data_IF_006725587572
#
_entry.id   IF_006725587572
#
_cell.length_a   1.000
_cell.length_b   1.000
_cell.length_c   1.000
_cell.angle_alpha   90.00
_cell.angle_beta   90.00
_cell.angle_gamma   90.00
#
_symmetry.space_group_name_H-M   'P 1'
#
loop_
_entity.id
_entity.type
_entity.pdbx_description
1 polymer ?
#
# COMPACT_ATOMS: atom_id res chain seq x y z
N UNK A 1 -33.12 51.34 20.75
CA UNK A 1 -33.16 51.58 19.50
C UNK A 1 -34.09 50.45 18.96
N UNK A 2 -35.30 50.50 18.48
CA UNK A 2 -36.24 49.65 17.84
C UNK A 2 -35.36 49.33 16.54
N UNK A 3 -35.24 47.90 16.43
CA UNK A 3 -35.49 47.20 15.32
C UNK A 3 -36.85 46.50 15.02
N UNK A 4 -37.33 47.16 13.68
CA UNK A 4 -38.06 47.18 12.70
C UNK A 4 -38.18 46.02 11.88
N UNK A 5 -38.24 44.65 12.23
CA UNK A 5 -38.28 43.29 12.24
C UNK A 5 -39.00 42.29 13.02
N UNK A 6 -39.78 41.91 12.25
CA UNK A 6 -40.63 40.93 13.26
C UNK A 6 -39.84 40.03 13.26
N UNK A 7 -38.99 40.10 14.48
CA UNK A 7 -38.33 38.76 14.09
C UNK A 7 -38.87 37.14 15.34
N UNK A 8 -39.56 36.78 14.67
CA UNK A 8 -40.38 35.67 14.98
C UNK A 8 -39.48 34.23 14.18
N UNK A 9 -39.12 34.85 13.50
CA UNK A 9 -37.87 33.99 12.77
C UNK A 9 -36.77 33.78 12.51
N UNK A 10 -35.66 33.18 12.55
CA UNK A 10 -33.97 33.87 11.92
C UNK A 10 -33.31 32.92 11.47
N UNK A 11 -32.80 32.67 10.78
CA UNK A 11 -31.71 31.88 10.23
C UNK A 11 -30.77 31.41 10.88
N UNK A 12 -30.40 30.38 11.36
CA UNK A 12 -29.47 29.72 11.81
C UNK A 12 -28.09 30.74 11.91
N UNK A 13 -27.86 30.83 10.93
CA UNK A 13 -26.64 32.02 10.48
C UNK A 13 -26.78 33.15 10.99
N UNK A 14 -28.03 33.98 11.00
CA UNK A 14 -27.94 35.25 11.55
C UNK A 14 -28.50 35.32 12.88
N UNK A 15 -28.48 34.09 13.49
CA UNK A 15 -28.91 33.58 15.00
C UNK A 15 -27.38 33.84 15.72
N UNK A 16 -25.94 33.49 14.99
CA UNK A 16 -24.75 33.37 15.44
C UNK A 16 -24.26 34.60 16.44
N UNK A 17 -24.23 34.33 17.51
CA UNK A 17 -23.76 35.98 18.67
C UNK A 17 -25.44 36.13 19.28
N UNK A 18 -26.29 35.67 18.86
CA UNK A 18 -27.26 36.56 19.72
C UNK A 18 -27.45 35.29 21.19
N UNK A 19 -28.43 35.41 22.06
CA UNK A 19 -28.70 34.53 22.93
C UNK A 19 -30.01 35.49 23.28
N UNK A 20 -30.96 34.06 23.28
CA UNK A 20 -32.31 34.11 23.45
C UNK A 20 -32.81 33.41 24.91
N UNK A 21 -34.11 34.21 25.46
CA UNK A 21 -34.80 32.82 26.54
C UNK A 21 -34.87 31.06 26.32
N UNK A 22 -35.58 31.47 25.36
CA UNK A 22 -36.03 30.06 24.61
C UNK A 22 -35.37 30.27 23.19
N UNK A 23 -35.05 28.42 22.27
CA UNK A 23 -34.94 28.35 21.30
C UNK A 23 -35.87 27.50 20.70
N UNK A 24 -36.43 27.49 19.40
CA UNK A 24 -37.16 26.51 18.85
C UNK A 24 -36.70 26.71 17.47
N UNK A 25 -36.40 25.26 16.81
CA UNK A 25 -35.45 24.66 15.99
C UNK A 25 -36.30 23.79 15.22
N UNK A 26 -36.80 24.24 14.13
CA UNK A 26 -36.96 22.92 12.91
C UNK A 26 -35.95 22.41 12.13
N UNK A 27 -36.08 21.56 12.49
CA UNK A 27 -34.87 20.48 11.90
C UNK A 27 -35.38 19.34 10.39
N UNK A 28 -34.78 19.38 9.63
CA UNK A 28 -34.90 18.42 8.34
C UNK A 28 -33.56 18.02 8.41
N UNK A 29 -34.13 16.41 7.40
CA UNK A 29 -33.01 15.52 6.88
C UNK A 29 -31.83 16.32 6.28
N UNK A 30 -31.98 17.24 5.93
CA UNK A 30 -30.72 18.43 5.24
C UNK A 30 -30.02 19.51 5.93
N UNK A 31 -30.73 19.00 7.28
CA UNK A 31 -30.16 20.20 8.62
C UNK A 31 -28.41 19.80 8.84
N UNK A 32 -27.91 20.60 8.64
CA UNK A 32 -26.29 20.38 9.07
C UNK A 32 -26.10 20.73 10.55
N UNK A 33 -25.09 19.65 10.85
CA UNK A 33 -24.54 19.24 12.67
C UNK A 33 -24.54 20.83 13.18
N UNK A 34 -23.91 21.40 11.94
CA UNK A 34 -23.22 22.63 12.58
C UNK A 34 -24.23 23.73 12.93
N UNK A 35 -25.26 23.60 12.25
CA UNK A 35 -26.46 24.75 12.32
C UNK A 35 -27.08 24.00 13.27
N UNK A 36 -27.45 22.80 13.08
CA UNK A 36 -28.21 22.31 14.51
C UNK A 36 -27.77 22.81 15.73
N UNK A 37 -26.51 22.45 16.04
CA UNK A 37 -25.63 22.82 17.06
C UNK A 37 -25.49 24.32 17.34
N UNK A 38 -25.42 25.12 16.63
CA UNK A 38 -25.44 26.39 16.67
C UNK A 38 -27.17 26.85 17.00
N UNK A 39 -27.77 26.31 16.43
CA UNK A 39 -29.66 26.63 17.00
C UNK A 39 -29.68 26.13 18.61
N UNK A 40 -29.49 24.62 18.60
CA UNK A 40 -29.73 24.48 19.93
C UNK A 40 -28.67 24.53 21.04
N UNK A 41 -28.36 25.61 21.12
CA UNK A 41 -27.18 26.51 21.93
C UNK A 41 -27.31 28.37 22.57
N UNK A 42 -28.50 28.42 21.66
CA UNK A 42 -29.00 29.93 21.65
C UNK A 42 -29.61 30.14 23.03
N UNK A 43 -30.79 29.43 23.08
CA UNK A 43 -31.70 29.31 24.27
C UNK A 43 -30.85 29.70 26.17
N UNK A 44 -31.30 30.23 26.69
CA UNK A 44 -30.60 30.12 28.29
C UNK A 44 -31.83 29.18 28.88
N UNK A 45 -32.83 29.48 29.08
CA UNK A 45 -33.85 28.60 29.51
C UNK A 45 -34.39 27.52 28.96
N UNK A 46 -34.45 27.20 27.63
CA UNK A 46 -34.21 26.07 26.99
C UNK A 46 -34.54 25.82 25.31
N UNK A 47 -34.17 24.43 25.00
CA UNK A 47 -33.51 24.77 23.20
C UNK A 47 -34.75 23.16 22.87
N UNK A 48 -35.84 23.61 22.48
CA UNK A 48 -36.51 22.93 21.61
C UNK A 48 -35.95 22.61 20.18
N UNK A 49 -36.22 21.20 20.07
CA UNK A 49 -35.99 20.64 18.12
C UNK A 49 -37.15 20.12 17.73
N UNK A 50 -37.52 20.91 17.01
CA UNK A 50 -39.17 20.20 15.82
C UNK A 50 -38.71 19.19 14.65
N UNK A 51 -38.26 18.12 14.81
CA UNK A 51 -38.30 17.56 13.45
C UNK A 51 -39.04 16.59 12.44
N UNK A 52 -38.95 17.43 11.26
CA UNK A 52 -39.92 17.07 10.15
C UNK A 52 -39.95 15.92 9.93
N UNK A 53 -40.59 14.91 10.12
CA UNK A 53 -41.15 13.52 9.28
C UNK A 53 -41.23 13.64 7.88
N UNK A 54 -42.50 14.20 7.46
CA UNK A 54 -42.85 13.93 6.35
C UNK A 54 -42.62 15.39 5.51
N UNK A 55 -42.60 14.87 4.18
CA UNK A 55 -42.65 16.35 3.08
C UNK A 55 -44.22 16.08 2.42
N UNK A 56 -44.53 17.19 2.16
CA UNK A 56 -46.28 17.36 1.95
C UNK A 56 -45.82 17.67 0.38
N UNK A 57 -46.50 16.51 -0.30
CA UNK A 57 -46.53 16.49 -1.90
C UNK A 57 -46.06 15.10 -2.40
N UNK A 58 -47.13 13.63 -2.83
CA UNK A 58 -46.79 12.62 -3.81
C UNK A 58 -47.11 13.40 -5.32
N UNK A 59 -47.17 14.66 -5.68
CA UNK A 59 -47.02 14.62 -7.16
C UNK A 59 -46.34 15.18 -7.74
N UNK A 60 -45.12 15.27 -7.60
CA UNK A 60 -43.60 15.49 -8.51
C UNK A 60 -42.93 14.82 -8.14
N UNK A 61 -42.06 13.96 -7.56
CA UNK A 61 -40.44 13.55 -7.68
C UNK A 61 -40.61 12.13 -7.63
N UNK A 62 -39.69 11.70 -8.68
CA UNK A 62 -38.71 10.16 -8.70
C UNK A 62 -38.44 9.96 -7.35
N UNK A 63 -39.22 8.93 -6.60
CA UNK A 63 -38.41 8.09 -5.37
C UNK A 63 -36.78 8.01 -5.28
N UNK A 64 -35.63 8.66 -4.42
CA UNK A 64 -34.65 8.75 -4.61
C UNK A 64 -34.29 7.29 -3.63
N UNK A 65 -33.28 6.89 -4.29
CA UNK A 65 -33.41 5.13 -3.43
C UNK A 65 -32.30 5.31 -2.08
N UNK A 66 -32.61 6.16 -1.35
CA UNK A 66 -32.03 6.71 -0.02
C UNK A 66 -33.47 7.15 0.60
N UNK A 67 -34.59 7.15 0.09
CA UNK A 67 -36.18 7.35 0.87
C UNK A 67 -36.73 6.42 1.66
N UNK A 68 -35.94 6.40 3.20
CA UNK A 68 -37.05 5.77 4.30
C UNK A 68 -38.21 6.10 4.42
N UNK A 69 -39.06 4.94 3.91
CA UNK A 69 -40.67 5.64 4.19
C UNK A 69 -40.84 5.21 6.09
N UNK A 70 -39.56 4.71 6.79
CA UNK A 70 -40.21 5.03 8.28
C UNK A 70 -39.41 5.98 8.98
N UNK A 71 -38.86 6.71 8.46
CA UNK A 71 -38.05 8.08 8.66
C UNK A 71 -38.50 8.66 10.16
N UNK A 72 -38.44 8.08 11.56
CA UNK A 72 -38.30 8.62 12.78
C UNK A 72 -37.33 9.82 13.48
N UNK A 73 -38.14 10.71 14.54
CA UNK A 73 -37.34 11.66 14.72
C UNK A 73 -35.87 11.19 15.11
N UNK A 74 -35.69 10.33 15.73
CA UNK A 74 -34.16 9.70 15.80
C UNK A 74 -33.56 9.75 14.68
N UNK A 75 -34.43 8.78 13.07
CA UNK A 75 -33.16 8.39 12.56
C UNK A 75 -32.92 9.89 11.54
N UNK A 76 -34.06 10.77 11.48
CA UNK A 76 -33.32 12.23 10.92
C UNK A 76 -32.50 13.29 11.97
N UNK A 77 -32.71 12.87 12.90
CA UNK A 77 -31.66 13.65 13.71
C UNK A 77 -30.27 13.03 14.30
N UNK A 78 -30.09 11.68 13.91
CA UNK A 78 -28.81 10.92 13.73
C UNK A 78 -27.92 11.02 12.17
N UNK A 79 -28.97 11.55 11.41
CA UNK A 79 -28.59 11.94 10.06
C UNK A 79 -28.19 13.56 9.90
N UNK A 80 -28.96 14.26 10.88
CA UNK A 80 -28.06 15.56 11.00
C UNK A 80 -27.01 15.90 11.82
N UNK A 81 -26.59 14.46 12.61
CA UNK A 81 -25.58 14.65 13.58
C UNK A 81 -24.23 14.26 12.76
N UNK A 82 -24.49 13.18 11.68
CA UNK A 82 -23.65 12.93 11.02
C UNK A 82 -23.41 14.14 9.36
N UNK A 83 -24.64 14.96 9.10
CA UNK A 83 -24.19 15.88 8.39
C UNK A 83 -23.61 17.25 8.61
N UNK A 84 -22.06 16.76 8.19
CA UNK A 84 -21.34 17.94 8.64
C UNK A 84 -21.03 18.84 7.55
N UNK A 85 -21.61 20.25 7.59
CA UNK A 85 -21.99 20.90 6.91
C UNK A 85 -21.07 22.06 6.51
N UNK A 86 -19.54 21.59 7.24
CA UNK A 86 -18.42 22.09 6.44
C UNK A 86 -17.81 21.88 4.73
N UNK A 87 -18.42 23.30 4.26
CA UNK A 87 -17.69 23.13 2.75
C UNK A 87 -16.33 23.16 3.51
N UNK A 88 -15.43 22.32 3.25
CA UNK A 88 -13.51 21.25 2.89
C UNK A 88 -13.55 23.19 2.15
N UNK A 89 -12.97 23.44 3.08
CA UNK A 89 -11.83 25.25 2.18
C UNK A 89 -11.61 24.74 1.35
N UNK A 90 -11.53 25.58 -0.25
CA UNK A 90 -10.87 25.16 -1.41
C UNK A 90 -9.82 24.56 -1.37
N UNK A 91 -9.00 24.72 -0.44
CA UNK A 91 -7.94 23.62 -0.28
C UNK A 91 -7.99 22.38 0.66
N UNK A 92 -8.66 22.30 1.29
CA UNK A 92 -9.04 20.65 1.71
C UNK A 92 -10.11 19.78 0.86
N UNK A 93 -11.03 20.76 0.21
CA UNK A 93 -11.43 20.49 -1.16
C UNK A 93 -10.29 20.13 -2.14
N UNK A 94 -9.88 20.80 -2.36
CA UNK A 94 -8.38 20.62 -3.53
C UNK A 94 -7.36 19.47 -3.07
N UNK A 95 -7.06 19.54 -1.76
CA UNK A 95 -6.29 18.53 -1.23
C UNK A 95 -7.16 16.95 -1.21
N UNK A 96 -8.32 16.90 -0.79
CA UNK A 96 -9.06 15.79 -0.36
C UNK A 96 -9.31 15.27 -1.75
N UNK A 97 -9.41 16.20 -2.63
CA UNK A 97 -9.63 16.02 -4.13
C UNK A 97 -8.55 15.50 -4.92
N UNK A 98 -7.51 16.14 -4.38
CA UNK A 98 -6.18 15.68 -4.78
C UNK A 98 -5.60 14.31 -4.32
N UNK A 99 -5.69 13.88 -3.43
CA UNK A 99 -5.46 12.69 -2.51
C UNK A 99 -6.78 11.69 -3.20
N UNK A 100 -8.05 11.87 -3.06
CA UNK A 100 -8.94 10.91 -3.65
C UNK A 100 -8.62 10.31 -5.49
N UNK A 101 -8.12 11.85 -6.06
CA UNK A 101 -8.01 11.47 -7.65
C UNK A 101 -6.39 11.05 -7.64
N UNK A 102 -5.21 11.00 -6.72
CA UNK A 102 -3.55 10.13 -7.12
C UNK A 102 -3.76 9.28 -6.03
N UNK A 103 -4.16 8.24 -6.69
CA UNK A 103 -3.96 6.72 -6.32
C UNK A 103 -2.56 6.54 -6.57
N UNK A 104 -1.67 5.93 -6.13
CA UNK A 104 -0.31 5.44 -6.35
C UNK A 104 -0.42 5.04 -7.37
N UNK A 105 -1.22 4.14 -8.17
CA UNK A 105 -1.35 3.38 -9.12
C UNK A 105 -0.94 4.40 -10.78
N UNK A 106 -1.65 5.26 -10.08
CA UNK A 106 -1.95 6.45 -11.43
C UNK A 106 -0.13 7.25 -11.20
N UNK A 107 0.08 7.42 -9.88
CA UNK A 107 1.51 8.63 -9.95
C UNK A 107 2.82 7.38 -10.57
N UNK A 108 2.31 5.87 -10.53
CA UNK A 108 3.35 4.67 -10.81
C UNK A 108 3.14 4.45 -12.28
N UNK A 109 2.50 4.87 -12.45
CA UNK A 109 2.15 4.69 -14.74
C UNK A 109 2.74 5.91 -14.72
N UNK A 110 2.61 7.30 -14.51
CA UNK A 110 3.54 8.39 -14.75
C UNK A 110 4.27 8.60 -14.64
N UNK A 111 5.37 8.07 -13.74
CA UNK A 111 6.66 7.62 -12.98
C UNK A 111 6.94 6.76 -13.95
N UNK A 112 6.33 5.67 -14.60
CA UNK A 112 7.03 4.62 -15.36
C UNK A 112 7.27 5.43 -16.84
N UNK A 113 6.65 5.91 -17.33
CA UNK A 113 6.23 6.39 -18.69
C UNK A 113 7.64 7.48 -18.52
N UNK A 114 7.54 8.08 -17.75
CA UNK A 114 8.67 9.30 -17.66
C UNK A 114 10.21 8.58 -17.88
N UNK A 115 10.66 7.48 -16.71
CA UNK A 115 11.25 6.53 -16.65
C UNK A 115 11.61 6.00 -17.91
N UNK A 116 10.73 5.51 -18.29
CA UNK A 116 11.03 4.93 -20.04
C UNK A 116 11.27 5.75 -20.60
N UNK A 117 10.86 6.79 -21.22
CA UNK A 117 11.59 7.87 -22.25
C UNK A 117 12.92 8.27 -21.80
N UNK A 118 13.07 8.56 -20.19
CA UNK A 118 14.53 9.44 -19.71
C UNK A 118 15.62 8.22 -19.80
N UNK A 119 15.00 7.01 -19.84
CA UNK A 119 16.57 5.56 -19.88
C UNK A 119 16.77 5.44 -21.32
N UNK A 120 15.41 5.93 -22.47
CA UNK A 120 15.74 5.18 -24.09
C UNK A 120 17.21 5.06 -24.26
N UNK A 121 17.86 6.11 -24.43
CA UNK A 121 19.15 6.37 -25.07
C UNK A 121 20.31 5.75 -24.27
N UNK A 122 20.41 5.67 -23.04
CA UNK A 122 20.88 5.12 -22.20
C UNK A 122 20.79 3.37 -22.56
N UNK A 123 19.56 3.12 -22.45
CA UNK A 123 19.38 1.60 -22.86
C UNK A 123 19.78 1.14 -24.33
N UNK A 124 19.92 1.84 -24.66
CA UNK A 124 20.11 1.65 -26.65
C UNK A 124 21.54 1.94 -26.82
N UNK A 125 22.37 2.32 -25.99
CA UNK A 125 23.61 2.39 -25.60
C UNK A 125 24.08 1.73 -25.19
N UNK A 126 23.43 1.21 -23.94
CA UNK A 126 23.75 -0.15 -23.73
C UNK A 126 23.90 -1.66 -24.34
N UNK A 127 22.73 -1.72 -25.11
CA UNK A 127 22.61 -2.70 -26.21
C UNK A 127 23.41 -2.53 -27.08
N UNK A 128 23.97 -1.42 -27.61
CA UNK A 128 25.09 -1.46 -28.68
C UNK A 128 26.36 -1.88 -28.13
N UNK A 129 27.04 -1.65 -26.72
CA UNK A 129 27.72 -2.51 -26.19
C UNK A 129 27.58 -3.43 -25.66
N UNK A 130 26.62 -4.49 -25.84
CA UNK A 130 26.49 -5.59 -25.26
C UNK A 130 26.43 -6.30 -26.75
N UNK A 131 26.90 -5.95 -27.69
CA UNK A 131 27.31 -6.37 -29.18
C UNK A 131 25.99 -6.33 -29.76
N UNK A 132 24.88 -5.63 -30.49
CA UNK A 132 23.95 -5.75 -30.79
C UNK A 132 24.09 -4.68 -32.21
N UNK A 133 23.61 -5.27 -33.30
CA UNK A 133 24.39 -4.18 -34.41
C UNK A 133 23.07 -3.13 -34.30
N UNK A 134 23.49 -2.20 -34.84
CA UNK A 134 22.29 -0.39 -35.10
C UNK A 134 21.04 -0.84 -35.57
N UNK A 135 20.88 -2.08 -36.53
CA UNK A 135 19.69 -2.34 -36.70
C UNK A 135 18.65 -2.93 -36.15
N UNK A 136 19.59 -4.02 -35.34
CA UNK A 136 18.92 -4.99 -34.26
C UNK A 136 18.80 -4.23 -32.75
N UNK A 137 19.80 -3.09 -32.09
CA UNK A 137 19.17 -1.67 -31.86
C UNK A 137 18.03 -1.19 -31.93
N UNK A 138 17.61 -0.37 -33.02
CA UNK A 138 16.38 -0.20 -33.46
C UNK A 138 15.23 -1.12 -33.46
N UNK A 139 15.74 -2.38 -34.12
CA UNK A 139 14.25 -3.24 -33.74
C UNK A 139 13.95 -3.70 -32.25
N UNK A 140 15.06 -3.30 -31.66
CA UNK A 140 14.43 -3.70 -30.16
C UNK A 140 13.86 -2.66 -29.71
N UNK A 141 14.34 -0.96 -29.50
CA UNK A 141 13.77 -0.11 -29.07
C UNK A 141 12.15 -0.19 -29.87
N UNK A 142 12.01 -0.36 -31.18
CA UNK A 142 10.56 -0.12 -32.03
C UNK A 142 9.34 -1.27 -31.28
N UNK A 143 10.02 -2.27 -30.64
CA UNK A 143 9.12 -3.54 -30.72
C UNK A 143 8.24 -3.40 -29.17
N UNK A 144 7.00 -4.15 -29.71
CA UNK A 144 5.84 -3.76 -28.23
C UNK A 144 6.69 -4.40 -26.80
N UNK A 145 7.75 -5.30 -26.96
CA UNK A 145 7.82 -5.97 -25.75
C UNK A 145 8.64 -5.05 -24.97
N UNK A 146 9.49 -3.77 -25.67
CA UNK A 146 10.49 -2.44 -25.30
C UNK A 146 9.96 -1.94 -23.94
N UNK A 147 8.39 -2.08 -24.14
CA UNK A 147 8.20 -1.12 -22.30
C UNK A 147 8.33 -2.26 -21.22
N UNK A 148 8.56 -3.30 -21.63
CA UNK A 148 8.05 -4.95 -20.29
C UNK A 148 10.06 -4.86 -20.09
N UNK A 149 10.77 -4.92 -21.20
CA UNK A 149 12.38 -4.98 -21.11
C UNK A 149 12.94 -3.79 -20.57
N UNK A 150 12.88 -2.40 -20.81
CA UNK A 150 13.19 -1.47 -19.94
C UNK A 150 12.46 -1.54 -18.54
N UNK A 151 11.88 -2.12 -18.04
CA UNK A 151 10.83 -1.88 -17.17
C UNK A 151 11.87 -3.24 -16.05
N UNK A 152 12.17 -3.99 -16.64
CA UNK A 152 12.57 -5.52 -16.06
C UNK A 152 14.51 -4.96 -15.93
N UNK A 153 14.74 -4.06 -16.73
CA UNK A 153 16.32 -3.65 -16.82
C UNK A 153 16.33 -2.77 -15.81
N UNK A 154 15.37 -1.40 -15.16
CA UNK A 154 15.28 -0.86 -14.37
C UNK A 154 14.89 -1.60 -12.94
N UNK A 155 14.38 -2.90 -12.96
CA UNK A 155 14.44 -3.50 -12.01
C UNK A 155 15.12 -4.06 -11.30
N UNK A 156 16.19 -4.76 -12.24
CA UNK A 156 17.33 -5.53 -12.16
C UNK A 156 18.49 -4.25 -11.48
N UNK A 157 18.34 -3.02 -12.27
CA UNK A 157 19.36 -1.73 -11.39
C UNK A 157 19.06 -1.97 -10.38
N UNK A 158 17.54 -1.35 -9.64
CA UNK A 158 17.10 -1.23 -9.07
C UNK A 158 18.07 -2.16 -7.53
N UNK A 159 17.60 -3.18 -8.26
CA UNK A 159 18.28 -4.54 -7.09
C UNK A 159 19.74 -5.06 -7.11
N UNK A 160 20.69 -3.91 -7.89
CA UNK A 160 22.32 -3.37 -8.10
C UNK A 160 22.66 -4.68 -8.69
N UNK A 161 21.95 -5.55 -9.46
CA UNK A 161 22.80 -5.84 -10.63
C UNK A 161 23.05 -5.48 -11.73
N UNK A 162 24.84 -5.72 -12.12
CA UNK A 162 25.52 -4.77 -13.01
C UNK A 162 25.35 -4.77 -14.22
N UNK A 163 24.76 -3.89 -15.45
CA UNK A 163 24.23 -3.69 -16.12
C UNK A 163 25.21 -3.72 -17.24
N UNK A 164 26.29 -3.53 -17.25
CA UNK A 164 27.59 -3.47 -18.15
C UNK A 164 28.07 -4.52 -17.91
N UNK A 165 27.45 -5.87 -17.42
CA UNK A 165 28.39 -7.18 -17.80
C UNK A 165 27.18 -8.41 -17.73
N UNK A 166 25.97 -8.19 -17.31
CA UNK A 166 24.97 -8.82 -17.32
C UNK A 166 24.20 -9.27 -18.21
N UNK A 167 23.79 -8.07 -19.54
CA UNK A 167 23.44 -7.66 -20.95
C UNK A 167 24.26 -8.53 -21.82
N UNK A 168 25.40 -8.16 -22.04
CA UNK A 168 26.88 -8.70 -22.82
C UNK A 168 26.51 -10.24 -22.87
N UNK A 169 26.60 -10.34 -21.42
CA UNK A 169 26.63 -12.14 -21.15
C UNK A 169 26.09 -12.93 -21.50
N UNK A 170 24.32 -12.44 -21.20
CA UNK A 170 23.32 -12.95 -21.66
C UNK A 170 23.04 -13.03 -23.27
N UNK A 171 23.27 -11.93 -24.00
CA UNK A 171 23.13 -11.95 -25.36
C UNK A 171 24.32 -12.89 -26.60
N UNK A 172 25.44 -12.48 -25.63
CA UNK A 172 26.49 -13.27 -26.32
C UNK A 172 26.48 -14.69 -26.16
N UNK A 173 25.54 -15.55 -25.02
CA UNK A 173 25.39 -17.44 -24.33
C UNK A 173 24.88 -17.87 -25.20
N UNK A 174 23.66 -17.00 -26.11
CA UNK A 174 23.03 -17.82 -27.22
C UNK A 174 22.87 -16.86 -28.35
N UNK A 175 22.93 -17.23 -29.84
CA UNK A 175 22.09 -16.28 -31.34
C UNK A 175 21.10 -15.29 -30.86
N UNK A 176 20.86 -14.61 -31.72
CA UNK A 176 19.86 -13.81 -31.71
C UNK A 176 18.63 -14.15 -33.19
N UNK A 177 19.67 -14.65 -34.21
CA UNK A 177 19.08 -15.09 -35.88
C UNK A 177 17.93 -15.16 -35.72
N UNK A 178 17.44 -16.31 -34.56
CA UNK A 178 16.45 -16.81 -35.58
C UNK A 178 15.28 -16.82 -34.32
N UNK A 179 15.60 -15.02 -33.83
CA UNK A 179 14.23 -14.79 -32.38
C UNK A 179 13.39 -13.47 -33.38
N UNK A 180 12.16 -14.10 -33.48
CA UNK A 180 11.11 -13.53 -34.24
C UNK A 180 10.78 -12.32 -33.46
N UNK A 181 11.13 -11.81 -32.43
CA UNK A 181 11.41 -10.71 -31.36
C UNK A 181 12.72 -10.65 -30.15
N UNK A 182 13.32 -10.00 -30.47
CA UNK A 182 14.87 -10.00 -30.31
C UNK A 182 14.35 -9.31 -28.38
N UNK A 183 13.37 -8.05 -28.30
CA UNK A 183 13.29 -7.24 -27.46
C UNK A 183 12.31 -8.56 -26.46
N UNK A 184 11.58 -9.44 -27.17
CA UNK A 184 11.21 -10.48 -26.33
C UNK A 184 11.82 -11.56 -25.49
N UNK A 185 13.06 -11.86 -26.36
CA UNK A 185 14.25 -12.68 -26.00
C UNK A 185 15.22 -12.07 -24.99
N UNK A 186 15.57 -11.06 -24.74
CA UNK A 186 16.51 -10.29 -24.13
C UNK A 186 15.32 -10.18 -22.76
N UNK A 187 14.01 -9.22 -22.84
CA UNK A 187 13.62 -9.13 -21.84
C UNK A 187 13.51 -10.91 -20.53
N UNK A 188 12.81 -12.20 -21.62
CA UNK A 188 12.70 -13.62 -20.77
C UNK A 188 14.24 -13.62 -20.06
N UNK A 189 15.13 -13.59 -20.97
CA UNK A 189 16.70 -13.89 -20.23
C UNK A 189 17.24 -13.16 -19.28
N UNK A 190 16.88 -11.54 -19.07
CA UNK A 190 16.91 -11.00 -18.41
C UNK A 190 15.98 -11.50 -16.82
N UNK A 191 15.22 -11.27 -17.27
CA UNK A 191 13.78 -11.77 -15.81
C UNK A 191 13.97 -13.02 -15.21
N UNK A 192 14.95 -14.26 -16.21
CA UNK A 192 15.40 -15.44 -15.65
C UNK A 192 16.57 -14.88 -14.92
N UNK A 193 16.93 -14.22 -15.18
CA UNK A 193 18.58 -13.83 -14.43
C UNK A 193 18.87 -13.03 -13.16
N UNK A 194 17.47 -11.98 -13.44
CA UNK A 194 17.40 -11.28 -12.26
C UNK A 194 16.32 -12.00 -11.19
N UNK A 195 15.56 -13.23 -11.28
CA UNK A 195 14.57 -13.75 -10.04
C UNK A 195 14.90 -13.46 -8.74
N UNK A 196 16.60 -13.87 -8.78
CA UNK A 196 17.08 -13.34 -7.46
C UNK A 196 17.93 -11.63 -7.49
N UNK A 197 17.73 -11.48 -6.19
CA UNK A 197 17.93 -10.14 -5.72
C UNK A 197 19.80 -10.09 -6.21
N UNK A 198 20.52 -9.27 -6.92
CA UNK A 198 21.87 -9.52 -6.58
C UNK A 198 23.00 -9.27 -5.05
N UNK A 199 24.06 -10.16 -5.76
CA UNK A 199 24.12 -10.80 -3.88
C UNK A 199 23.75 -11.62 -3.11
N UNK A 200 24.84 -12.19 -2.47
CA UNK A 200 24.16 -13.04 -1.03
C UNK A 200 25.27 -12.98 0.03
N UNK A 201 23.88 -13.07 1.26
CA UNK A 201 24.53 -12.93 2.45
C UNK A 201 24.57 -11.89 3.16
N UNK A 202 25.49 -11.61 4.08
CA UNK A 202 25.80 -10.06 4.97
C UNK A 202 25.43 -9.09 4.40
N UNK A 203 26.13 -9.28 3.07
CA UNK A 203 26.93 -7.51 2.30
C UNK A 203 25.82 -6.84 1.73
N UNK A 204 23.90 -7.68 1.14
CA UNK A 204 23.62 -7.32 0.76
C UNK A 204 23.18 -6.16 0.77
N UNK A 205 23.38 -4.88 0.11
CA UNK A 205 22.43 -3.57 -0.44
C UNK A 205 20.98 -3.77 -0.19
N UNK A 206 20.20 -2.78 0.47
CA UNK A 206 18.83 -2.44 0.06
C UNK A 206 18.85 -2.33 -1.00
N UNK A 207 16.80 -2.58 -2.01
CA UNK A 207 16.83 -2.19 -3.39
C UNK A 207 16.64 -0.76 -3.37
N UNK A 208 16.82 -0.18 -4.40
CA UNK A 208 16.74 1.22 -4.39
C UNK A 208 15.21 1.22 -5.08
N UNK A 209 14.19 1.60 -4.15
CA UNK A 209 12.70 1.34 -4.37
C UNK A 209 12.00 2.38 -4.01
N UNK A 210 10.99 2.91 -4.21
CA UNK A 210 10.05 4.15 -4.26
C UNK A 210 8.86 3.64 -3.56
N UNK A 211 8.60 3.93 -2.62
CA UNK A 211 7.52 3.56 -1.51
C UNK A 211 7.78 1.60 -1.27
N UNK A 212 9.05 1.36 -1.60
CA UNK A 212 9.34 -0.21 -1.65
C UNK A 212 8.86 -0.71 -2.58
N UNK A 213 8.32 -0.39 -3.33
CA UNK A 213 7.52 -1.08 -4.67
C UNK A 213 8.22 -1.10 -5.54
N UNK A 214 7.79 0.46 -6.73
CA UNK A 214 8.76 1.20 -7.59
C UNK A 214 10.15 1.21 -7.91
N UNK A 215 10.49 0.41 -8.97
CA UNK A 215 11.83 0.60 -8.98
C UNK A 215 12.51 1.90 -9.38
N UNK A 216 13.89 2.56 -8.42
CA UNK A 216 13.91 4.03 -8.63
C UNK A 216 14.53 4.15 -10.08
N UNK A 217 14.38 5.04 -11.31
CA UNK A 217 14.90 5.24 -12.47
C UNK A 217 16.47 5.82 -11.85
N UNK A 218 17.32 5.41 -12.50
CA UNK A 218 18.93 5.93 -12.04
C UNK A 218 19.48 6.33 -13.54
N UNK A 219 20.94 6.91 -13.13
CA UNK A 219 21.78 7.05 -14.54
C UNK A 219 21.72 8.63 -15.02
N UNK A 220 22.31 8.86 -16.20
CA UNK A 220 22.29 9.94 -16.60
C UNK A 220 21.64 10.06 -17.56
N UNK A 221 20.39 11.27 -17.35
CA UNK A 221 18.92 11.55 -18.43
C UNK A 221 19.46 13.36 -18.29
N UNK A 222 17.98 14.03 -19.36
CA UNK A 222 17.75 15.09 -19.11
C UNK A 222 17.85 15.75 -17.61
N UNK A 223 18.27 17.15 -16.86
CA UNK A 223 17.24 17.43 -15.76
C UNK A 223 16.07 17.83 -15.57
N UNK A 224 15.17 17.90 -16.71
CA UNK A 224 13.76 18.17 -16.60
C UNK A 224 13.26 16.83 -15.95
N UNK A 225 13.64 16.07 -17.05
CA UNK A 225 13.56 14.36 -16.83
C UNK A 225 13.42 13.90 -15.20
N UNK A 226 14.62 14.11 -15.05
CA UNK A 226 15.20 13.87 -13.40
C UNK A 226 14.14 14.46 -12.38
N UNK A 227 14.13 15.74 -12.64
CA UNK A 227 12.93 16.90 -11.64
C UNK A 227 11.63 15.90 -11.58
N UNK A 228 11.31 16.00 -12.97
CA UNK A 228 9.89 14.94 -13.32
C UNK A 228 9.97 14.03 -12.29
N UNK A 229 10.71 12.95 -12.29
CA UNK A 229 10.92 11.62 -11.79
C UNK A 229 10.81 11.63 -10.13
N UNK A 230 11.60 12.91 -10.24
CA UNK A 230 12.15 13.31 -8.44
C UNK A 230 10.89 13.84 -7.30
N UNK A 231 9.52 14.00 -8.43
CA UNK A 231 8.37 15.08 -7.98
C UNK A 231 7.63 13.51 -7.84
N UNK A 232 7.66 12.93 -9.00
CA UNK A 232 6.47 12.05 -8.83
C UNK A 232 6.68 10.81 -7.56
N UNK A 233 8.30 10.50 -7.47
CA UNK A 233 8.61 9.55 -6.45
C UNK A 233 8.20 10.57 -4.91
N UNK A 234 8.64 12.03 -4.84
CA UNK A 234 7.84 12.49 -3.46
C UNK A 234 7.09 12.18 -3.38
N UNK A 235 5.64 12.15 -4.31
CA UNK A 235 3.97 12.47 -4.30
C UNK A 235 3.63 10.58 -3.74
N UNK A 236 4.91 9.74 -4.58
CA UNK A 236 4.03 8.34 -4.02
C UNK A 236 4.44 7.94 -3.06
N UNK A 237 5.77 8.82 -2.13
CA UNK A 237 6.47 8.43 -0.74
C UNK A 237 4.93 9.32 0.26
N UNK A 238 4.48 9.84 -0.25
CA UNK A 238 3.77 11.44 0.35
C UNK A 238 2.63 10.43 0.81
N UNK A 239 2.03 9.94 -0.19
CA UNK A 239 0.91 9.19 -0.61
C UNK A 239 0.73 7.74 0.09
N UNK A 240 1.78 6.93 -0.05
CA UNK A 240 1.86 6.05 1.24
C UNK A 240 2.29 6.26 2.52
N UNK A 241 3.03 7.13 3.07
CA UNK A 241 2.80 7.75 4.20
C UNK A 241 1.11 8.23 4.85
N UNK A 242 0.68 8.64 3.96
CA UNK A 242 -0.84 9.50 4.31
C UNK A 242 -1.50 8.44 4.70
N UNK A 243 -1.75 7.08 3.46
CA UNK A 243 -2.73 5.61 3.66
C UNK A 243 -2.48 5.68 4.93
N UNK A 244 -0.78 5.21 5.11
CA UNK A 244 -0.77 4.46 6.49
C UNK A 244 -1.36 5.11 7.56
N UNK A 245 -0.95 6.42 8.03
CA UNK A 245 -2.06 7.32 8.31
C UNK A 245 -2.67 7.58 9.37
N UNK A 246 -4.06 7.43 7.64
CA UNK A 246 -5.18 7.44 8.27
C UNK A 246 -5.95 5.97 8.35
N UNK A 247 -5.21 4.90 8.09
CA UNK A 247 -5.93 4.09 8.02
C UNK A 247 -5.36 3.41 9.50
N UNK A 248 -3.90 3.99 10.34
CA UNK A 248 -3.64 3.88 11.63
C UNK A 248 -4.80 4.27 12.55
N UNK A 249 -4.73 5.64 12.01
CA UNK A 249 -6.08 6.73 13.01
C UNK A 249 -7.41 6.20 12.61
N UNK A 250 -7.74 5.69 11.79
CA UNK A 250 -9.31 4.80 11.57
C UNK A 250 -9.29 3.53 12.25
N UNK A 251 -7.78 2.84 12.70
CA UNK A 251 -8.01 1.66 13.62
C UNK A 251 -8.30 0.98 12.13
N UNK A 252 -7.95 0.66 11.33
CA UNK A 252 -8.51 -0.38 10.35
C UNK A 252 -7.97 -2.14 10.54
N UNK A 253 -8.93 -2.55 10.34
CA UNK A 253 -8.67 -3.96 10.39
C UNK A 253 -7.21 -4.76 9.68
N UNK A 254 -6.76 -4.38 8.48
CA UNK A 254 -6.02 -5.07 8.67
C UNK A 254 -4.42 -4.40 8.74
N UNK A 255 -4.38 -3.12 9.28
CA UNK A 255 -3.26 -2.88 10.11
C UNK A 255 -3.16 -3.63 11.70
N UNK A 256 -4.50 -4.01 12.12
CA UNK A 256 -4.14 -4.56 13.67
C UNK A 256 -2.98 -6.35 12.92
N UNK A 257 -3.34 -6.53 11.85
CA UNK A 257 -2.06 -7.55 11.09
C UNK A 257 -0.25 -7.25 11.25
N UNK A 258 -0.60 -5.88 11.03
CA UNK A 258 0.76 -5.95 10.85
C UNK A 258 1.05 -5.72 12.42
N UNK A 259 0.52 -6.17 13.44
CA UNK A 259 1.07 -5.83 15.22
C UNK A 259 1.56 -4.78 15.56
N UNK A 260 1.35 -4.45 17.03
CA UNK A 260 1.66 -3.14 17.48
C UNK A 260 3.30 -2.63 16.94
N UNK A 261 3.05 -0.90 16.97
CA UNK A 261 4.49 -0.40 16.55
C UNK A 261 5.81 -0.71 17.94
N UNK A 262 6.58 -1.17 17.53
CA UNK A 262 7.63 -1.20 18.40
C UNK A 262 7.94 -0.13 19.14
N UNK A 263 8.79 -0.14 20.62
CA UNK A 263 8.64 0.81 21.39
C UNK A 263 10.12 0.97 21.04
N UNK A 264 11.65 0.20 20.69
CA UNK A 264 12.26 0.33 20.25
C UNK A 264 12.62 1.47 18.72
N UNK A 265 13.55 2.26 19.01
CA UNK A 265 13.24 3.29 17.82
C UNK A 265 13.98 2.62 16.42
N UNK A 266 14.84 2.20 16.44
CA UNK A 266 15.20 1.44 15.09
C UNK A 266 14.04 0.48 14.74
N UNK A 267 13.42 -0.15 15.63
CA UNK A 267 12.77 -1.69 14.67
C UNK A 267 11.25 -0.79 14.30
N UNK A 268 10.86 0.45 15.28
CA UNK A 268 9.95 1.43 15.02
C UNK A 268 9.96 1.61 13.39
N UNK A 269 11.50 2.50 13.75
CA UNK A 269 11.65 2.58 11.79
C UNK A 269 11.47 1.44 11.03
N UNK A 270 11.81 0.33 11.28
CA UNK A 270 11.54 -0.73 10.59
C UNK A 270 10.17 -1.41 10.26
N UNK A 271 9.46 -1.70 11.45
CA UNK A 271 8.21 -1.63 11.15
C UNK A 271 7.28 -0.70 10.57
N UNK A 272 7.59 0.31 10.39
CA UNK A 272 6.99 1.63 9.85
C UNK A 272 7.34 1.43 8.52
N UNK A 273 8.74 1.33 7.58
CA UNK A 273 8.78 1.23 6.79
C UNK A 273 8.04 -0.08 5.67
N UNK A 274 7.87 -1.12 6.47
CA UNK A 274 7.04 -2.12 5.97
C UNK A 274 6.07 -1.93 6.22
N UNK A 275 5.17 -0.95 6.73
CA UNK A 275 3.76 -0.65 7.02
C UNK A 275 3.34 0.55 5.68
N UNK A 276 4.88 1.04 4.96
CA UNK A 276 4.17 1.83 4.05
C UNK A 276 4.43 1.22 3.08
N UNK A 277 5.30 0.06 2.89
CA UNK A 277 5.01 -0.65 1.55
C UNK A 277 3.47 -1.55 1.61
N UNK A 278 3.15 -1.77 2.70
CA UNK A 278 1.69 -2.67 2.72
C UNK A 278 0.44 -1.73 2.26
N UNK A 279 0.53 -0.06 2.60
CA UNK A 279 0.28 0.64 2.64
C UNK A 279 0.04 1.11 0.66
N UNK A 280 1.03 1.61 0.54
CA UNK A 280 1.41 1.67 -1.22
C UNK A 280 1.05 0.61 -1.47
N UNK A 281 1.10 -0.79 -1.72
CA UNK A 281 0.35 -1.43 -2.27
C UNK A 281 -1.14 -1.89 -2.00
N UNK A 282 -1.83 -1.60 -1.19
CA UNK A 282 -3.20 -1.63 -0.95
C UNK A 282 -3.96 0.19 -1.90
N UNK A 283 -2.83 1.12 -1.76
CA UNK A 283 -3.70 1.75 -2.41
C UNK A 283 -3.37 1.76 -4.07
N UNK A 284 -2.50 1.67 -4.24
CA UNK A 284 -2.03 0.54 -5.97
C UNK A 284 -3.02 0.00 -6.20
N UNK A 285 -3.26 -1.00 -5.50
CA UNK A 285 -3.86 -2.43 -6.34
C UNK A 285 -5.51 -1.76 -5.69
N UNK A 286 -5.67 -0.67 -5.04
CA UNK A 286 -7.18 -0.61 -4.43
C UNK A 286 -7.79 -2.11 -3.48
N UNK A 287 -6.67 -2.45 -2.74
CA UNK A 287 -7.19 -3.44 -2.44
C UNK A 287 -8.11 -3.05 -0.75
N UNK A 288 -9.58 -3.40 -0.98
CA UNK A 288 -10.38 -3.20 -0.05
C UNK A 288 -10.67 -4.31 1.44
N UNK A 289 -9.83 -5.39 0.79
CA UNK A 289 -9.71 -6.69 1.97
C UNK A 289 -9.59 -6.06 3.39
N UNK A 290 -10.46 -6.44 3.97
CA UNK A 290 -9.70 -5.74 5.31
C UNK A 290 -9.19 -6.61 6.35
N UNK A 291 -9.54 -8.17 6.02
CA UNK A 291 -9.03 -9.79 6.71
C UNK A 291 -7.28 -9.74 6.40
N UNK A 292 -6.83 -9.20 5.13
CA UNK A 292 -5.99 -10.08 4.42
C UNK A 292 -5.31 -8.56 3.79
N UNK A 293 -3.83 -7.84 4.59
CA UNK A 293 -3.37 -6.96 4.61
C UNK A 293 -2.78 -6.75 3.10
N UNK A 294 -2.96 -8.15 2.50
CA UNK A 294 -2.58 -7.71 0.77
C UNK A 294 -2.82 -8.67 0.17
N UNK A 295 -4.68 -8.38 0.18
CA UNK A 295 -5.46 -8.72 -0.20
C UNK A 295 -5.82 -9.84 -0.99
N UNK A 296 -6.59 -10.41 -2.12
CA UNK A 296 -6.82 -11.72 -2.92
C UNK A 296 -5.01 -12.22 -3.38
N UNK A 297 -5.23 -13.16 -3.86
CA UNK A 297 -4.11 -13.40 -4.84
C UNK A 297 -3.41 -12.59 -6.28
N UNK A 298 -2.41 -12.72 -6.65
CA UNK A 298 -2.17 -11.49 -7.43
C UNK A 298 -2.67 -11.97 -8.76
N UNK A 299 -3.57 -10.70 -9.70
CA UNK A 299 -3.86 -11.12 -11.45
C UNK A 299 -2.88 -10.79 -12.31
N UNK A 300 -2.21 -10.41 -11.85
CA UNK A 300 -0.46 -10.20 -13.19
C UNK A 300 0.79 -10.26 -12.18
N UNK A 301 1.56 -10.55 -13.22
CA UNK A 301 3.21 -10.76 -13.04
C UNK A 301 3.12 -9.39 -12.32
N UNK A 302 3.29 -8.13 -12.50
CA UNK A 302 3.53 -7.19 -11.83
C UNK A 302 3.28 -7.33 -9.91
N UNK A 303 1.48 -7.13 -10.07
CA UNK A 303 1.62 -7.85 -8.91
C UNK A 303 1.71 -8.26 -7.93
N UNK A 304 2.16 -9.76 -8.71
CA UNK A 304 3.00 -11.15 -8.30
C UNK A 304 4.49 -10.15 -7.41
N UNK A 305 5.41 -9.50 -8.41
CA UNK A 305 6.59 -8.86 -7.65
C UNK A 305 5.89 -8.07 -6.82
N UNK A 306 5.13 -7.12 -6.86
CA UNK A 306 5.21 -6.08 -5.79
C UNK A 306 4.34 -6.32 -4.68
N UNK A 307 3.54 -7.65 -4.67
CA UNK A 307 2.68 -8.50 -3.27
C UNK A 307 4.61 -8.78 -2.69
N UNK A 308 5.02 -9.46 -3.27
CA UNK A 308 6.61 -10.43 -2.97
C UNK A 308 7.68 -9.52 -2.17
N UNK A 309 7.70 -8.16 -3.03
CA UNK A 309 8.05 -6.74 -1.82
C UNK A 309 7.41 -6.82 -0.90
N UNK A 310 6.54 -6.55 -0.74
CA UNK A 310 4.93 -6.14 0.44
C UNK A 310 4.80 -7.21 1.54
N UNK A 311 5.57 -8.44 1.16
CA UNK A 311 5.49 -9.92 2.14
C UNK A 311 6.86 -10.02 3.09
N UNK A 312 7.88 -8.70 2.87
CA UNK A 312 9.32 -8.71 3.46
C UNK A 312 8.64 -8.13 5.24
N UNK A 313 7.97 -7.90 5.27
CA UNK A 313 7.49 -7.66 6.55
C UNK A 313 7.92 -8.57 7.41
N UNK A 314 8.51 -8.17 8.76
CA UNK A 314 8.96 -9.53 9.70
C UNK A 314 7.22 -9.83 10.57
N UNK A 315 7.39 -11.28 10.58
CA UNK A 315 5.92 -11.68 11.00
C UNK A 315 6.46 -11.65 12.40
N UNK A 316 4.54 -11.54 13.10
CA UNK A 316 4.33 -11.10 14.50
C UNK A 316 5.70 -11.74 15.33
N UNK A 317 6.66 -10.57 16.23
CA UNK A 317 7.27 -10.84 16.87
C UNK A 317 6.14 -11.76 17.92
N UNK A 318 5.91 -12.76 17.65
CA UNK A 318 5.40 -14.07 18.33
C UNK A 318 5.95 -13.97 19.96
N UNK A 319 4.85 -12.87 21.02
CA UNK A 319 5.11 -12.93 22.14
C UNK A 319 5.70 -14.33 22.42
N UNK A 320 7.27 -14.54 22.95
CA UNK A 320 7.64 -15.66 23.90
C UNK A 320 6.72 -16.30 24.67
N UNK A 321 6.23 -17.22 24.33
CA UNK A 321 5.26 -17.87 24.69
C UNK A 321 6.52 -18.70 25.82
N UNK A 322 6.89 -18.19 26.99
CA UNK A 322 7.33 -18.72 27.93
C UNK A 322 7.16 -19.97 28.39
N UNK A 323 8.16 -21.03 27.53
CA UNK A 323 8.46 -22.52 27.78
C UNK A 323 8.88 -22.43 29.23
N UNK A 324 7.60 -22.49 30.41
CA UNK A 324 8.09 -22.86 31.91
C UNK A 324 9.33 -23.75 31.32
N UNK A 325 10.55 -24.03 32.32
CA UNK A 325 11.20 -24.51 32.11
C UNK A 325 10.61 -25.92 32.78
N UNK A 326 10.35 -26.80 31.96
CA UNK A 326 10.03 -28.30 32.56
C UNK A 326 10.36 -28.62 33.94
N UNK A 327 9.85 -29.22 34.49
CA UNK A 327 9.69 -29.68 35.70
C UNK A 327 10.66 -31.20 35.80
N UNK A 328 11.85 -31.09 36.16
CA UNK A 328 12.82 -32.36 36.10
C UNK A 328 12.55 -33.27 36.41
N UNK A 329 12.02 -33.86 35.83
CA UNK A 329 11.97 -35.66 35.63
C UNK A 329 13.38 -36.45 36.06
N UNK A 330 13.17 -36.64 37.49
CA UNK A 330 14.32 -37.51 37.98
C UNK A 330 14.09 -39.01 37.66
N UNK A 331 15.18 -39.28 36.40
CA UNK A 331 15.36 -40.94 36.02
C UNK A 331 16.73 -41.05 36.83
N UNK A 332 16.93 -42.63 37.31
CA UNK A 332 17.68 -42.75 38.33
C UNK A 332 18.56 -43.64 37.83
N UNK A 333 19.91 -43.29 38.90
CA UNK A 333 21.24 -43.93 38.17
C UNK A 333 21.68 -45.09 38.03
N UNK A 334 22.50 -45.15 37.04
CA UNK A 334 23.28 -46.79 37.07
C UNK A 334 24.43 -47.11 37.84
N UNK A 335 24.38 -48.64 38.02
CA UNK A 335 25.65 -49.31 38.35
C UNK A 335 26.04 -50.53 39.75
N UNK A 336 26.53 -51.39 40.01
CA UNK A 336 27.27 -52.17 39.12
C UNK A 336 27.26 -53.31 39.35
N UNK A 337 28.02 -54.24 38.49
CA UNK A 337 28.55 -55.71 38.38
C UNK A 337 28.43 -56.85 39.44
N UNK A 338 28.20 -58.28 38.66
CA UNK A 338 28.92 -59.34 39.37
C UNK A 338 28.72 -60.68 37.99
N UNK A 339 30.23 -61.18 37.54
CA UNK A 339 30.29 -62.34 37.44
C UNK A 339 29.79 -63.36 36.77
N UNK A 340 30.50 -64.48 35.79
CA UNK A 340 31.84 -65.04 36.28
C UNK A 340 31.55 -66.12 35.01
N UNK A 341 32.83 -66.74 34.24
CA UNK A 341 33.64 -67.75 33.71
C UNK A 341 32.75 -68.19 32.19
N UNK A 342 33.94 -68.37 31.84
CA UNK A 342 34.61 -69.05 30.17
C UNK A 342 34.51 -70.58 30.81
N UNK A 343 35.21 -71.59 29.53
CA UNK A 343 35.76 -71.78 28.03
C UNK A 343 34.56 -72.76 27.24
N UNK A 344 34.96 -72.25 25.96
CA UNK A 344 35.63 -73.49 25.06
C UNK A 344 34.53 -74.57 24.73
N UNK A 345 34.96 -74.60 23.25
CA UNK A 345 35.00 -76.02 22.34
C UNK A 345 34.54 -75.67 20.95
N UNK A 346 36.08 -75.72 20.23
CA UNK A 346 36.22 -76.82 18.62
C UNK A 346 34.80 -76.65 18.06
N UNK A 347 35.33 -76.53 16.51
CA UNK A 347 36.08 -77.10 15.27
C UNK A 347 35.89 -76.27 13.88
N UNK A 348 37.02 -76.11 13.66
CA UNK A 348 37.44 -76.54 11.58
C UNK A 348 36.21 -77.05 11.01
N UNK A 349 36.09 -76.62 9.69
CA UNK A 349 36.82 -76.75 8.74
C UNK A 349 36.19 -76.31 7.29
N UNK A 350 37.20 -75.42 6.46
CA UNK A 350 36.30 -75.45 5.15
C UNK A 350 36.38 -75.95 3.61
N UNK A 351 35.12 -75.48 2.99
CA UNK A 351 35.87 -75.89 1.35
C UNK A 351 34.95 -75.86 0.42
N UNK A 352 34.95 -75.26 -0.86
CA UNK A 352 35.00 -75.30 -2.36
C UNK A 352 32.97 -75.67 -2.36
N UNK A 353 32.53 -74.78 -3.52
CA UNK A 353 33.09 -74.91 -4.80
C UNK A 353 32.52 -73.60 -5.61
#
# INVERSE_FOLDING_TARGET
MRLGHLGYAITAHRAQGVTTDTAHVIATATTTRENFYVAMTRGADGNYAYVVLDRPDDSHGVPHPSDNPDATARSVLYGVIQHIGAELSAHEAITAEQERWSNIGQLAAEYETIAQAAQHDRWAGLFAVAGLTVEQVDAVLDSDAYPALSAELRHAEANHHNLDTLPPRLIAARGLDDADDIASVIHARIARATTRPAGSGRTRKPPRLIAGLLPYAEGPMADDMRQALDERHELIEARAEAVLAGALADKALWTAQLGPEPKDLNQGKAWRRAAVVVAAYRDRYQVTDDQTPLGPPPQNTRQKIDRASSDQWPPRASSSRRRSPGRKSTAPAPKPHGGNSTPAHRRRRPGTR
#
